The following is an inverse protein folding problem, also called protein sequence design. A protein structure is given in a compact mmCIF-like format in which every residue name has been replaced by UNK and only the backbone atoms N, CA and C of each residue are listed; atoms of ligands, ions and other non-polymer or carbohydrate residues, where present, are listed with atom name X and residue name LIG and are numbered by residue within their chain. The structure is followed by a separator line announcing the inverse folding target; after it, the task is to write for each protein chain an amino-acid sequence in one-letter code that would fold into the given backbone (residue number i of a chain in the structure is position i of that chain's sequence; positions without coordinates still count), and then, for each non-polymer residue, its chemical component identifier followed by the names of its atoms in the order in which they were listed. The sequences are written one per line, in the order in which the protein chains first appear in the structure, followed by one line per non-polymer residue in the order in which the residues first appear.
data_IF_849129095226
#
_entry.id   IF_849129095226
#
_cell.length_a   1.000
_cell.length_b   1.000
_cell.length_c   1.000
_cell.angle_alpha   90.00
_cell.angle_beta   90.00
_cell.angle_gamma   90.00
#
_symmetry.space_group_name_H-M   'P 1'
#
loop_
_entity.id
_entity.type
_entity.pdbx_description
1 polymer ?
#
# COMPACT_ATOMS: atom_id res chain seq x y z
N UNK A 1 -18.67 -13.60 10.47
CA UNK A 1 -17.36 -13.31 11.07
C UNK A 1 -16.40 -13.60 9.96
N UNK A 2 -15.57 -13.05 9.83
CA UNK A 2 -14.59 -12.76 9.09
C UNK A 2 -12.88 -13.39 9.60
N UNK A 3 -11.90 -13.85 9.17
CA UNK A 3 -10.67 -13.56 9.59
C UNK A 3 -9.71 -13.16 8.75
N UNK A 4 -8.91 -12.13 9.01
CA UNK A 4 -7.92 -11.64 8.68
C UNK A 4 -6.91 -11.95 9.40
N UNK A 5 -5.52 -12.95 8.43
CA UNK A 5 -4.67 -13.40 8.52
C UNK A 5 -3.22 -13.16 7.57
N UNK A 6 -2.20 -13.34 8.33
CA UNK A 6 -1.10 -13.46 7.42
C UNK A 6 0.23 -13.54 7.85
N UNK A 7 0.86 -12.88 7.24
CA UNK A 7 2.54 -12.54 7.52
C UNK A 7 3.29 -11.48 7.45
N UNK A 8 4.15 -10.70 8.78
CA UNK A 8 4.76 -9.95 8.48
C UNK A 8 6.22 -9.66 8.19
N UNK A 9 7.07 -9.17 7.67
CA UNK A 9 8.10 -9.15 7.17
C UNK A 9 9.14 -7.65 6.95
N UNK A 10 10.18 -7.35 7.50
CA UNK A 10 11.03 -6.30 7.55
C UNK A 10 11.79 -6.64 6.66
N UNK A 11 13.12 -5.86 6.33
CA UNK A 11 14.16 -5.94 5.21
C UNK A 11 14.61 -7.14 5.60
N UNK A 12 14.72 -7.61 6.84
CA UNK A 12 15.98 -8.85 7.28
C UNK A 12 15.33 -9.95 7.29
N UNK A 13 13.80 -9.97 6.81
CA UNK A 13 13.16 -11.34 7.10
C UNK A 13 11.85 -10.99 7.94
N UNK A 14 11.51 -12.17 8.79
CA UNK A 14 10.16 -11.72 9.38
C UNK A 14 10.33 -11.04 10.55
N UNK A 15 9.39 -10.54 11.15
CA UNK A 15 9.31 -9.11 11.50
C UNK A 15 7.86 -9.52 12.46
N UNK A 16 8.33 -9.51 14.00
CA UNK A 16 7.46 -10.04 15.23
C UNK A 16 6.78 -8.38 15.81
N UNK A 17 5.77 -8.60 16.19
CA UNK A 17 5.18 -7.39 17.54
C UNK A 17 5.04 -6.26 16.08
N UNK A 18 4.60 -6.45 15.39
CA UNK A 18 3.91 -5.67 14.40
C UNK A 18 2.39 -5.24 14.88
N UNK A 19 2.16 -4.14 14.92
CA UNK A 19 0.70 -3.85 15.43
C UNK A 19 -0.12 -3.78 13.90
N UNK A 20 -1.07 -4.43 13.66
CA UNK A 20 -2.07 -4.75 12.65
C UNK A 20 -3.58 -3.96 13.38
N UNK A 21 -4.04 -3.11 12.35
CA UNK A 21 -5.25 -2.63 12.79
C UNK A 21 -6.23 -2.62 11.54
N UNK A 22 -7.12 -2.70 11.96
CA UNK A 22 -8.60 -2.13 10.94
C UNK A 22 -9.17 -1.13 11.87
N UNK A 23 -9.33 0.30 10.79
CA UNK A 23 -9.86 1.28 11.34
C UNK A 23 -11.21 1.55 10.45
N UNK A 24 -11.59 2.76 11.05
CA UNK A 24 -13.17 3.20 10.18
C UNK A 24 -12.56 4.59 9.25
N UNK A 25 -13.38 5.02 8.87
CA UNK A 25 -13.58 6.20 8.07
C UNK A 25 -12.53 7.71 8.95
N UNK A 26 -13.25 7.38 9.84
CA UNK A 26 -12.58 8.29 10.79
C UNK A 26 -11.18 8.18 11.56
N UNK A 27 -10.52 7.24 10.75
CA UNK A 27 -8.83 6.43 11.19
C UNK A 27 -9.14 5.97 12.57
N UNK A 28 -10.07 6.08 13.55
CA UNK A 28 -10.25 5.05 14.68
C UNK A 28 -9.96 3.57 14.55
N UNK A 29 -9.04 2.90 15.54
CA UNK A 29 -8.61 1.98 15.36
C UNK A 29 -10.08 1.06 15.83
N UNK A 30 -10.71 0.27 15.13
CA UNK A 30 -11.86 -1.14 15.42
C UNK A 30 -11.22 -2.18 16.15
N UNK A 31 -10.20 -2.67 15.31
CA UNK A 31 -9.82 -4.50 15.84
C UNK A 31 -8.25 -4.30 15.75
N UNK A 32 -7.88 -4.92 16.21
CA UNK A 32 -5.98 -4.51 16.49
C UNK A 32 -5.63 -6.15 16.83
N UNK A 33 -4.24 -6.61 16.25
CA UNK A 33 -3.65 -7.62 16.71
C UNK A 33 -2.37 -7.36 16.35
N UNK A 34 -0.98 -8.29 17.20
CA UNK A 34 0.00 -8.36 16.53
C UNK A 34 0.60 -9.75 16.59
N UNK A 35 1.45 -9.40 15.48
CA UNK A 35 2.30 -10.65 14.95
C UNK A 35 3.03 -11.22 15.92
N UNK A 36 2.86 -12.27 16.02
CA UNK A 36 3.56 -13.39 16.67
C UNK A 36 5.25 -13.44 16.66
N UNK A 37 6.34 -14.51 17.02
CA UNK A 37 7.26 -14.56 16.99
C UNK A 37 7.89 -15.00 15.45
N UNK A 38 6.96 -15.40 15.15
CA UNK A 38 7.13 -16.33 13.40
C UNK A 38 6.79 -15.55 12.22
N UNK A 39 6.29 -13.98 12.90
CA UNK A 39 5.61 -13.12 11.89
C UNK A 39 4.10 -13.45 12.04
N UNK A 40 3.24 -14.20 11.97
CA UNK A 40 1.92 -14.49 12.03
C UNK A 40 0.92 -13.69 12.47
N UNK A 41 0.07 -13.33 12.21
CA UNK A 41 -0.65 -12.87 12.52
C UNK A 41 -2.50 -13.36 12.60
N UNK A 42 -3.72 -12.80 13.16
CA UNK A 42 -4.91 -13.68 12.82
C UNK A 42 -5.36 -12.41 13.50
N UNK A 43 -6.84 -11.91 13.06
CA UNK A 43 -8.14 -10.90 13.44
C UNK A 43 -8.89 -11.34 13.24
N UNK A 44 -10.45 -12.20 14.19
CA UNK A 44 -11.14 -12.33 13.95
C UNK A 44 -12.68 -11.33 13.96
N UNK A 45 -12.87 -10.93 12.63
CA UNK A 45 -13.43 -9.67 13.14
C UNK A 45 -15.36 -9.97 12.31
N UNK A 46 -16.55 -9.10 12.26
CA UNK A 46 -17.30 -8.87 12.04
C UNK A 46 -17.27 -9.34 10.11
N UNK A 47 -18.30 -9.86 9.63
CA UNK A 47 -18.32 -9.59 8.12
C UNK A 47 -18.78 -8.04 7.85
N UNK A 48 -17.79 -7.76 6.62
CA UNK A 48 -17.83 -6.17 6.63
C UNK A 48 -16.90 -5.67 5.24
N UNK A 49 -16.68 -4.25 5.11
CA UNK A 49 -15.76 -3.41 4.35
C UNK A 49 -15.44 -2.33 5.43
N UNK A 50 -14.02 -2.83 6.10
CA UNK A 50 -13.45 -2.13 6.69
C UNK A 50 -12.25 -1.20 5.63
N UNK A 51 -12.62 0.66 5.66
CA UNK A 51 -11.70 1.19 5.04
C UNK A 51 -10.08 1.50 5.11
N UNK A 52 -10.01 1.17 5.65
CA UNK A 52 -8.06 0.60 6.27
C UNK A 52 -7.79 -0.18 6.92
N UNK A 53 -7.04 -1.26 6.62
CA UNK A 53 -5.98 -1.95 7.71
C UNK A 53 -4.76 -1.19 7.85
N UNK A 54 -3.96 -1.02 9.03
CA UNK A 54 -2.34 -0.24 8.99
C UNK A 54 -1.75 -1.64 9.51
N UNK A 55 -0.31 -1.51 9.13
CA UNK A 55 0.70 -2.02 10.01
C UNK A 55 1.70 -1.83 10.03
N UNK A 56 2.05 -1.30 11.33
CA UNK A 56 2.79 -0.83 12.00
C UNK A 56 3.84 -1.52 13.10
N UNK A 57 5.19 -1.16 12.99
CA UNK A 57 6.24 -1.33 14.13
C UNK A 57 7.41 0.02 14.55
N UNK A 58 7.22 0.76 15.64
CA UNK A 58 8.45 1.75 15.48
C UNK A 58 8.49 2.72 14.50
N UNK A 59 7.20 2.95 14.48
CA UNK A 59 6.59 4.11 13.02
C UNK A 59 7.51 5.89 13.38
N UNK A 60 7.74 5.85 12.42
CA UNK A 60 8.95 7.42 12.03
C UNK A 60 10.51 7.13 12.69
N UNK A 61 10.71 5.96 13.28
CA UNK A 61 12.09 5.68 13.85
C UNK A 61 12.64 4.42 13.27
N UNK A 62 11.97 3.54 13.15
CA UNK A 62 12.95 2.40 12.35
C UNK A 62 12.14 2.29 11.05
N UNK A 63 11.20 2.09 11.17
CA UNK A 63 9.93 2.07 10.06
C UNK A 63 8.71 2.45 9.67
N UNK A 64 8.07 2.63 8.48
CA UNK A 64 7.13 3.54 7.92
C UNK A 64 6.16 2.04 7.69
N UNK A 65 4.94 2.25 7.54
CA UNK A 65 3.61 2.55 7.73
C UNK A 65 3.29 1.52 6.67
N UNK A 66 2.33 -0.34 6.80
CA UNK A 66 1.52 -0.49 5.42
C UNK A 66 0.63 -0.32 5.91
N UNK A 67 -0.01 -0.13 4.37
CA UNK A 67 -1.56 0.48 4.19
C UNK A 67 -2.30 -0.66 3.30
N UNK A 68 -3.55 -1.58 3.73
CA UNK A 68 -4.43 -1.93 2.88
C UNK A 68 -5.47 -0.71 2.91
N UNK A 69 -6.07 -0.82 1.64
CA UNK A 69 -7.20 0.05 1.68
C UNK A 69 -8.87 -0.43 1.34
N UNK A 70 -10.25 -0.23 1.73
CA UNK A 70 -11.02 -1.15 1.24
C UNK A 70 -11.23 -2.47 1.86
N UNK A 71 -10.87 -2.85 2.74
CA UNK A 71 -10.50 -4.16 3.26
C UNK A 71 -11.54 -5.25 3.10
N UNK A 72 -12.10 -6.31 2.74
CA UNK A 72 -13.30 -6.74 2.25
C UNK A 72 -13.11 -8.02 3.55
N UNK A 73 -13.49 -7.77 4.99
CA UNK A 73 -13.50 -8.91 5.44
C UNK A 73 -15.12 -10.00 5.86
N UNK A 74 -14.98 -10.62 4.53
CA UNK A 74 -16.06 -11.31 3.76
C UNK A 74 -15.94 -12.71 3.63
N UNK A 75 -15.20 -13.47 4.99
CA UNK A 75 -14.47 -14.26 4.75
C UNK A 75 -12.70 -14.42 5.41
N UNK A 76 -12.00 -15.61 4.35
CA UNK A 76 -11.16 -15.33 5.09
C UNK A 76 -10.07 -14.55 4.21
N UNK A 77 -9.53 -14.00 4.31
CA UNK A 77 -8.13 -12.67 3.81
C UNK A 77 -7.20 -13.15 4.14
N UNK A 78 -6.59 -13.27 3.17
CA UNK A 78 -4.66 -13.10 3.93
C UNK A 78 -4.14 -12.35 3.30
N UNK A 79 -3.19 -11.61 3.55
CA UNK A 79 -2.12 -10.54 3.66
C UNK A 79 -0.79 -11.04 3.80
N UNK A 80 0.12 -11.03 3.15
CA UNK A 80 1.67 -10.86 3.15
C UNK A 80 2.03 -9.69 3.07
N UNK A 81 2.40 -8.53 4.27
CA UNK A 81 2.79 -7.16 4.78
C UNK A 81 4.10 -7.59 5.08
N UNK A 82 4.85 -6.24 4.48
CA UNK A 82 5.89 -5.71 4.46
C UNK A 82 6.08 -4.52 4.41
N UNK A 83 6.75 -4.31 5.52
CA UNK A 83 7.46 -2.72 6.12
C UNK A 83 9.05 -2.74 6.14
N UNK A 84 9.15 -1.35 5.66
CA UNK A 84 10.70 -1.26 5.63
C UNK A 84 10.71 0.64 6.00
N UNK A 85 11.52 1.29 4.97
CA UNK A 85 12.06 2.61 5.36
C UNK A 85 11.20 3.51 4.47
N UNK A 86 10.77 2.85 3.09
CA UNK A 86 10.08 3.25 2.40
C UNK A 86 8.07 3.00 2.78
N UNK A 87 7.18 3.79 2.08
CA UNK A 87 5.75 3.62 2.51
C UNK A 87 5.08 4.02 1.35
N UNK A 88 4.02 3.35 1.01
CA UNK A 88 2.78 4.10 -0.15
C UNK A 88 1.95 4.20 0.11
N UNK A 89 1.51 5.48 0.18
CA UNK A 89 0.15 6.36 0.39
C UNK A 89 -0.41 6.53 0.04
N UNK A 90 -1.86 6.53 -0.09
CA UNK A 90 -2.71 6.86 -0.80
C UNK A 90 -2.69 6.54 -1.83
N UNK A 91 -3.35 4.86 -2.29
CA UNK A 91 -3.31 4.51 -3.12
C UNK A 91 -4.51 4.48 -4.03
N UNK A 92 -4.77 4.82 -4.88
CA UNK A 92 -5.71 4.99 -5.52
C UNK A 92 -5.85 4.17 -7.26
N UNK A 93 -6.95 3.80 -8.10
CA UNK A 93 -6.64 3.05 -9.50
C UNK A 93 -7.95 3.38 -10.06
N UNK A 94 -7.55 3.56 -11.35
CA UNK A 94 -8.58 3.97 -12.35
C UNK A 94 -8.70 3.59 -13.85
N UNK A 95 -9.76 3.10 -14.25
CA UNK A 95 -9.51 2.99 -15.94
C UNK A 95 -10.30 4.43 -16.80
N UNK A 96 -8.93 4.73 -17.69
CA UNK A 96 -9.96 6.09 -18.39
C UNK A 96 -10.84 5.01 -19.31
N UNK A 97 -12.22 5.37 -19.50
CA UNK A 97 -12.91 4.86 -20.85
C UNK A 97 -12.15 5.42 -22.25
N UNK A 98 -12.48 4.94 -22.77
CA UNK A 98 -12.07 5.32 -24.29
C UNK A 98 -10.40 5.06 -24.52
N UNK A 99 -9.95 4.89 -23.53
CA UNK A 99 -8.51 4.86 -24.03
C UNK A 99 -7.63 3.55 -24.23
N UNK A 100 -6.53 3.01 -24.38
CA UNK A 100 -6.12 1.74 -24.54
C UNK A 100 -6.34 0.81 -22.92
N UNK A 101 -6.85 0.04 -23.23
CA UNK A 101 -6.73 -1.32 -21.99
C UNK A 101 -5.82 -1.29 -20.92
N UNK A 102 -5.60 0.04 -20.01
CA UNK A 102 -4.32 0.36 -18.93
C UNK A 102 -5.35 0.24 -17.76
N UNK A 103 -4.48 0.45 -16.51
CA UNK A 103 -5.11 0.78 -15.44
C UNK A 103 -4.51 1.95 -14.94
N UNK A 104 -4.56 3.13 -14.28
CA UNK A 104 -3.98 4.01 -13.57
C UNK A 104 -3.89 3.76 -12.51
N UNK A 105 -2.97 4.17 -11.80
CA UNK A 105 -2.84 4.06 -10.45
C UNK A 105 -1.96 5.51 -9.97
N UNK A 106 -2.66 5.81 -8.70
CA UNK A 106 -2.08 7.14 -7.61
C UNK A 106 -1.34 6.63 -6.72
N UNK A 107 -0.19 7.24 -6.19
CA UNK A 107 0.38 7.33 -5.35
C UNK A 107 1.17 7.91 -4.70
N UNK A 108 1.23 8.30 -3.45
CA UNK A 108 2.61 8.85 -2.57
C UNK A 108 3.74 8.13 -2.09
N UNK A 109 4.96 8.08 -2.80
CA UNK A 109 6.05 7.44 -1.86
C UNK A 109 6.71 8.24 -0.81
N UNK A 110 6.54 7.75 0.34
CA UNK A 110 7.27 8.46 1.68
C UNK A 110 8.73 7.44 2.10
N UNK A 111 10.03 8.67 2.35
CA UNK A 111 10.89 7.95 3.07
C UNK A 111 11.20 8.19 3.82
N UNK A 112 11.37 7.43 4.88
CA UNK A 112 12.14 7.58 6.38
C UNK A 112 13.34 8.14 6.24
N UNK A 113 14.36 8.07 5.70
CA UNK A 113 15.70 8.95 5.46
C UNK A 113 15.32 9.76 5.09
N UNK A 114 14.57 10.57 4.23
CA UNK A 114 14.52 11.85 3.64
C UNK A 114 13.79 12.59 4.86
N UNK A 115 12.99 12.27 5.13
CA UNK A 115 12.21 12.61 6.04
C UNK A 115 13.35 13.00 7.65
N UNK A 116 14.08 12.47 7.96
CA UNK A 116 15.13 11.96 8.82
C UNK A 116 16.19 13.46 8.29
N UNK A 117 16.29 13.47 7.57
CA UNK A 117 17.36 14.49 6.42
C UNK A 117 16.78 15.49 6.64
N UNK A 118 15.31 16.01 7.09
CA UNK A 118 14.51 17.54 6.71
C UNK A 118 14.25 17.66 5.39
N UNK A 119 14.57 16.89 4.44
CA UNK A 119 14.32 17.09 2.89
C UNK A 119 13.01 17.80 2.51
N UNK A 120 12.78 18.60 1.71
CA UNK A 120 11.52 19.03 1.56
C UNK A 120 10.52 18.73 1.15
N UNK A 121 10.83 17.49 0.28
CA UNK A 121 10.13 16.82 -0.67
C UNK A 121 11.04 15.28 -0.41
N UNK A 122 10.04 14.18 0.84
CA UNK A 122 10.30 13.01 1.41
C UNK A 122 10.33 11.99 0.14
N UNK A 123 10.03 12.19 -1.08
CA UNK A 123 8.97 11.05 -1.93
C UNK A 123 10.59 10.64 -2.84
N UNK A 124 11.18 9.63 -2.89
CA UNK A 124 11.85 8.84 -3.38
C UNK A 124 12.02 9.23 -4.74
N UNK A 125 12.96 9.69 -5.70
CA UNK A 125 13.05 9.21 -7.23
C UNK A 125 12.70 8.07 -7.92
N UNK A 126 11.71 8.02 -8.24
CA UNK A 126 11.52 5.82 -8.63
C UNK A 126 11.06 5.96 -10.26
N UNK A 127 11.71 4.97 -10.93
CA UNK A 127 11.03 4.52 -12.30
C UNK A 127 9.86 3.51 -12.46
N UNK A 128 10.14 3.29 -13.42
CA UNK A 128 9.13 2.17 -14.20
C UNK A 128 9.85 0.90 -13.24
N UNK A 129 11.14 0.37 -13.62
CA UNK A 129 11.64 -0.65 -12.80
C UNK A 129 11.80 -0.65 -11.76
N UNK A 130 11.48 0.50 -10.60
CA UNK A 130 11.81 0.18 -8.89
C UNK A 130 9.87 0.06 -8.61
N UNK A 131 8.81 0.07 -9.86
CA UNK A 131 7.54 -0.33 -9.30
C UNK A 131 6.93 -1.87 -9.79
N UNK A 132 6.78 -2.59 -8.75
CA UNK A 132 6.03 -3.61 -9.18
C UNK A 132 4.38 -3.76 -9.01
N UNK A 133 4.00 -3.83 -10.02
CA UNK A 133 2.34 -4.16 -9.78
C UNK A 133 1.94 -5.59 -9.84
N UNK A 134 0.87 -6.19 -8.95
CA UNK A 134 0.30 -7.19 -9.12
C UNK A 134 -1.02 -6.71 -9.19
N UNK A 135 -2.26 -7.53 -10.08
CA UNK A 135 -3.54 -7.25 -10.63
C UNK A 135 -4.33 -8.39 -10.17
N UNK A 136 -4.87 -8.69 -8.88
CA UNK A 136 -5.49 -10.02 -8.84
C UNK A 136 -4.10 -11.27 -8.42
N UNK A 137 -3.31 -10.73 -7.84
CA UNK A 137 -2.36 -12.06 -8.19
C UNK A 137 -1.13 -12.04 -8.82
N UNK A 138 -1.54 -11.65 -10.63
CA UNK A 138 -1.31 -11.14 -11.70
C UNK A 138 -0.05 -10.38 -11.99
N UNK A 139 0.65 -10.67 -12.25
CA UNK A 139 2.29 -9.92 -12.13
C UNK A 139 1.18 -8.49 -13.75
N UNK A 140 1.86 -7.43 -13.27
CA UNK A 140 1.00 -5.62 -14.33
C UNK A 140 2.72 -5.21 -15.04
N UNK A 141 2.85 -4.96 -16.18
CA UNK A 141 3.46 -4.44 -16.67
C UNK A 141 3.39 -2.78 -16.54
N UNK A 142 4.15 -2.39 -15.65
CA UNK A 142 3.96 -0.73 -15.97
C UNK A 142 4.55 -0.18 -16.99
N UNK A 143 3.93 0.80 -17.62
CA UNK A 143 4.46 1.10 -18.98
C UNK A 143 5.14 3.02 -19.07
N UNK A 144 4.83 3.42 -17.66
CA UNK A 144 5.28 4.84 -17.56
C UNK A 144 4.98 5.16 -16.10
N UNK A 145 6.00 5.92 -15.57
CA UNK A 145 5.92 6.64 -13.84
C UNK A 145 6.44 8.06 -13.76
N UNK A 146 5.11 8.68 -14.07
CA UNK A 146 4.85 10.05 -13.96
C UNK A 146 4.93 10.62 -12.39
N UNK A 147 6.35 11.08 -12.23
CA UNK A 147 6.68 11.97 -11.05
C UNK A 147 5.36 12.91 -11.21
N UNK A 148 4.51 13.16 -10.06
CA UNK A 148 3.25 14.89 -10.07
C UNK A 148 3.08 15.34 -8.77
N UNK A 149 3.11 16.71 -9.32
CA UNK A 149 3.27 17.66 -8.06
C UNK A 149 1.99 17.94 -7.16
N UNK A 150 2.04 17.32 -6.07
CA UNK A 150 0.54 17.54 -5.03
C UNK A 150 0.80 18.82 -4.57
N UNK A 151 0.14 19.41 -5.04
CA UNK A 151 -0.78 20.62 -3.73
C UNK A 151 -1.00 20.03 -2.37
N UNK A 152 -0.56 20.85 -1.32
CA UNK A 152 -0.67 20.08 0.36
C UNK A 152 -1.42 21.97 1.07
N UNK A 153 -1.91 22.30 -0.19
CA UNK A 153 -3.01 23.29 1.06
C UNK A 153 -2.07 24.79 1.24
N UNK A 154 -0.69 24.73 1.19
CA UNK A 154 0.07 25.52 1.61
C UNK A 154 0.66 26.38 0.49
N UNK A 155 1.05 28.01 0.49
CA UNK A 155 1.32 28.36 -0.37
C UNK A 155 2.80 27.86 -1.09
N UNK A 156 3.18 27.59 -1.98
CA UNK A 156 4.84 27.13 -2.56
C UNK A 156 5.21 26.08 -1.93
N UNK A 157 4.19 24.81 -1.49
CA UNK A 157 4.25 23.53 -0.75
C UNK A 157 3.63 22.68 -1.83
N UNK A 158 4.40 21.63 -2.07
CA UNK A 158 4.44 20.62 -2.68
C UNK A 158 5.12 19.38 -2.17
N UNK A 159 4.34 18.58 -2.37
CA UNK A 159 4.60 16.90 -2.51
C UNK A 159 4.94 15.97 -4.18
N UNK A 160 5.87 15.49 -3.94
CA UNK A 160 5.67 14.30 -5.26
C UNK A 160 5.11 12.86 -4.70
N UNK A 161 4.63 12.81 -5.95
CA UNK A 161 3.26 11.91 -5.87
C UNK A 161 3.68 10.91 -7.63
N UNK A 162 2.90 9.78 -7.70
CA UNK A 162 3.53 9.01 -8.99
C UNK A 162 2.25 8.85 -9.05
N UNK A 163 1.66 9.10 -10.86
CA UNK A 163 0.82 8.68 -11.65
C UNK A 163 1.60 7.42 -12.62
N UNK A 164 1.07 6.25 -12.26
CA UNK A 164 1.71 5.06 -13.16
C UNK A 164 0.50 4.81 -14.23
N UNK A 165 0.82 4.07 -15.47
CA UNK A 165 -0.02 3.34 -15.91
C UNK A 165 0.52 1.97 -16.42
N UNK A 166 -0.35 1.18 -16.12
CA UNK A 166 -0.11 -0.42 -16.07
C UNK A 166 -1.20 -1.30 -17.01
N UNK A 167 -0.36 -2.18 -17.46
CA UNK A 167 -1.12 -3.36 -18.07
C UNK A 167 -2.51 -3.59 -17.30
N UNK A 168 -3.64 -4.48 -17.74
CA UNK A 168 -4.50 -5.14 -17.26
C UNK A 168 -4.49 -6.40 -17.64
N UNK A 169 -3.53 -7.14 -16.87
CA UNK A 169 -2.97 -8.79 -16.98
C UNK A 169 -4.41 -9.61 -17.77
N UNK A 170 -3.68 -10.58 -18.49
CA UNK A 170 -4.33 -11.20 -19.18
C UNK A 170 -5.51 -11.86 -18.44
N UNK A 171 -6.62 -12.36 -19.05
CA UNK A 171 -7.48 -13.10 -18.09
C UNK A 171 -8.49 -12.17 -16.94
N UNK A 172 -7.84 -11.47 -16.47
CA UNK A 172 -8.69 -10.21 -15.67
C UNK A 172 -9.51 -9.69 -16.20
N UNK A 173 -10.74 -9.72 -15.61
CA UNK A 173 -12.03 -8.97 -16.57
C UNK A 173 -12.27 -7.39 -15.50
N UNK A 174 -12.35 -7.34 -14.49
CA UNK A 174 -12.31 -6.96 -13.75
C UNK A 174 -11.10 -7.13 -12.32
N UNK A 175 -10.61 -5.93 -11.68
CA UNK A 175 -9.76 -5.87 -10.85
C UNK A 175 -10.46 -5.77 -9.53
N UNK A 176 -10.12 -6.55 -8.45
CA UNK A 176 -10.63 -6.81 -7.13
C UNK A 176 -9.45 -6.80 -6.17
N UNK A 177 -8.39 -6.93 -6.02
CA UNK A 177 -7.43 -6.26 -5.64
C UNK A 177 -5.70 -5.65 -6.59
N UNK A 178 -5.59 -4.82 -5.73
CA UNK A 178 -4.33 -4.47 -6.56
C UNK A 178 -3.01 -4.64 -5.35
N UNK A 179 -1.58 -4.89 -5.64
CA UNK A 179 -0.88 -4.92 -4.36
C UNK A 179 0.54 -4.47 -5.31
N UNK A 180 0.81 -3.19 -4.81
CA UNK A 180 1.90 -2.31 -5.06
C UNK A 180 2.89 -2.38 -4.51
N UNK A 181 4.39 -2.73 -5.05
CA UNK A 181 5.59 -2.51 -4.39
C UNK A 181 6.70 -1.35 -4.94
N UNK A 182 7.42 -0.57 -4.19
CA UNK A 182 8.01 0.10 -4.47
C UNK A 182 9.90 0.12 -4.13
N UNK A 183 10.61 0.22 -5.36
CA UNK A 183 11.81 0.22 -4.63
C UNK A 183 12.49 1.28 -4.84
N UNK A 184 13.35 2.10 -3.58
CA UNK A 184 13.67 3.06 -3.62
C UNK A 184 15.73 2.66 -3.49
N UNK A 185 15.80 3.84 -3.19
CA UNK A 185 17.56 3.41 -3.42
C UNK A 185 18.07 2.59 -2.33
N UNK A 186 19.19 1.95 -2.11
CA UNK A 186 19.62 0.94 -1.16
C UNK A 186 18.93 -0.19 -0.90
N UNK A 187 17.81 -0.68 -1.71
CA UNK A 187 17.03 -1.42 -2.03
C UNK A 187 15.46 -1.20 -0.89
N UNK A 188 15.32 -0.17 -0.28
CA UNK A 188 14.27 -0.16 0.47
C UNK A 188 13.14 0.11 0.17
N UNK A 189 12.36 -0.82 0.52
CA UNK A 189 10.96 -1.36 0.24
C UNK A 189 9.65 -0.46 0.79
N UNK A 190 8.66 -0.14 -0.37
CA UNK A 190 7.08 -0.02 0.20
C UNK A 190 6.85 -0.64 -0.40
N UNK A 191 5.41 -1.13 0.56
CA UNK A 191 3.97 -1.67 -0.21
C UNK A 191 2.60 -1.49 0.30
N UNK A 192 2.00 -1.76 -0.63
CA UNK A 192 1.03 -1.39 -0.06
C UNK A 192 -0.67 -2.04 -1.26
N UNK A 193 -1.84 -2.40 -0.36
CA UNK A 193 -2.75 -3.32 -1.00
C UNK A 193 -4.19 -2.05 -1.38
N UNK A 194 -4.42 -2.17 -2.47
CA UNK A 194 -6.05 -1.61 -2.35
C UNK A 194 -7.00 -2.98 -3.10
N UNK A 195 -7.98 -3.29 -2.26
CA UNK A 195 -9.42 -3.67 -2.56
C UNK A 195 -10.06 -2.64 -3.94
N UNK A 196 -10.98 -3.54 -4.30
CA UNK A 196 -11.99 -2.41 -5.22
C UNK A 196 -12.74 -2.35 -4.19
N UNK A 197 -13.55 -1.59 -4.36
CA UNK A 197 -14.14 -0.78 -3.55
C UNK A 197 -15.99 -0.97 -4.33
N UNK A 198 -16.40 -1.97 -3.91
CA UNK A 198 -17.95 -2.30 -4.52
C UNK A 198 -19.15 -1.45 -4.30
N UNK A 199 -19.46 -0.63 -4.71
CA UNK A 199 -20.37 -0.14 -4.21
C UNK A 199 -21.80 -0.68 -4.32
N UNK A 200 -21.96 -1.40 -3.09
CA UNK A 200 -23.51 -2.23 -2.26
C UNK A 200 -24.50 -1.09 -2.76
#
# INVERSE_FOLDING_TARGET
MATVKGTTAGREGVLSAVLIELKNERFETMYQTLSDENGTFELCVPDGSYPFLTAVRDYGQRYLEYWAQNVPACGDLELHIRIDTLEVYGLHAFIVKGTAKALSIYFRPMSLEKFKAGEADIAPVLTENDITVTVNGKKSRVYVADRVREYTGEEGRYLSAYLIRTSIPEGVKEWERIDITVRGPEKHIGCATLFHQSFL
#
